data_IF_093514122919
#
_entry.id   IF_093514122919
#
_cell.length_a   1.000
_cell.length_b   1.000
_cell.length_c   1.000
_cell.angle_alpha   90.00
_cell.angle_beta   90.00
_cell.angle_gamma   90.00
#
_symmetry.space_group_name_H-M   'P 1'
#
loop_
_entity.id
_entity.type
_entity.pdbx_description
1 polymer ?
#
# COMPACT_ATOMS: atom_id res chain seq x y z
N UNK A 1 -14.57 -12.72 9.41
CA UNK A 1 -13.75 -11.96 9.71
C UNK A 1 -13.44 -11.87 11.10
N UNK A 2 -12.13 -11.65 10.96
CA UNK A 2 -10.76 -12.02 12.22
C UNK A 2 -10.75 -9.95 12.39
N UNK A 3 -11.38 -9.89 13.77
CA UNK A 3 -10.69 -8.33 13.90
C UNK A 3 -9.66 -8.30 14.22
N UNK A 4 -8.66 -7.58 13.03
CA UNK A 4 -7.66 -7.39 13.45
C UNK A 4 -6.81 -6.82 14.26
N UNK A 5 -7.88 -5.84 15.61
CA UNK A 5 -7.49 -5.18 16.38
C UNK A 5 -7.39 -6.76 17.73
N UNK A 6 -8.40 -7.87 17.32
CA UNK A 6 -8.21 -8.84 18.54
C UNK A 6 -6.85 -9.66 18.26
N UNK A 7 -5.85 -9.56 17.48
CA UNK A 7 -4.16 -9.93 17.67
C UNK A 7 -3.14 -8.92 18.13
N UNK A 8 -4.07 -8.19 19.31
CA UNK A 8 -3.14 -7.44 20.13
C UNK A 8 -2.33 -7.51 21.16
N UNK A 9 -2.35 -9.28 21.50
CA UNK A 9 -1.33 -9.47 22.98
C UNK A 9 -0.23 -9.65 22.16
N UNK A 10 0.63 -9.20 23.01
CA UNK A 10 2.16 -9.38 22.44
C UNK A 10 2.81 -10.75 22.28
N UNK A 11 2.04 -11.75 22.71
CA UNK A 11 2.17 -12.91 22.57
C UNK A 11 1.65 -14.10 21.24
N UNK A 12 0.90 -13.56 20.39
CA UNK A 12 0.50 -14.64 19.29
C UNK A 12 1.05 -13.86 18.05
N UNK A 13 1.79 -14.24 17.14
CA UNK A 13 2.07 -14.50 16.10
C UNK A 13 0.92 -13.96 15.17
N UNK A 14 0.89 -12.19 14.30
CA UNK A 14 0.17 -12.10 13.58
C UNK A 14 -0.04 -12.89 12.13
N UNK A 15 -1.45 -13.43 12.01
CA UNK A 15 -1.80 -14.36 10.88
C UNK A 15 -0.79 -15.14 10.60
N UNK A 16 -0.31 -15.91 11.16
CA UNK A 16 0.62 -17.00 11.12
C UNK A 16 0.81 -18.39 9.68
N UNK A 17 -0.50 -18.04 9.27
CA UNK A 17 -0.33 -18.95 7.91
C UNK A 17 -0.28 -17.87 6.82
N UNK A 18 0.13 -16.54 6.74
CA UNK A 18 0.15 -15.60 5.73
C UNK A 18 1.57 -16.26 5.61
N UNK A 19 1.76 -16.26 3.67
CA UNK A 19 3.11 -15.67 3.07
C UNK A 19 2.82 -14.44 2.69
N UNK A 20 3.70 -13.52 2.90
CA UNK A 20 3.71 -12.06 2.61
C UNK A 20 4.50 -11.97 0.94
N UNK A 21 4.75 -10.57 0.84
CA UNK A 21 5.67 -10.00 -0.14
C UNK A 21 6.37 -10.00 0.39
N UNK A 22 6.60 -9.06 1.43
CA UNK A 22 8.11 -9.18 2.71
C UNK A 22 8.74 -10.53 2.74
N UNK A 23 7.96 -11.29 2.93
CA UNK A 23 9.39 -12.45 3.58
C UNK A 23 9.42 -13.08 2.37
N UNK A 24 8.80 -12.99 1.01
CA UNK A 24 9.56 -13.41 -0.10
C UNK A 24 10.88 -12.71 -0.64
N UNK A 25 10.51 -11.19 -0.98
CA UNK A 25 11.87 -10.52 -0.35
C UNK A 25 12.93 -10.65 0.32
N UNK A 26 12.67 -10.86 1.78
CA UNK A 26 13.57 -10.67 2.40
C UNK A 26 14.31 -12.30 2.08
N UNK A 27 13.77 -13.30 1.51
CA UNK A 27 14.17 -14.58 2.08
C UNK A 27 15.35 -14.51 0.13
N UNK A 28 14.70 -13.11 -0.65
CA UNK A 28 15.88 -13.04 -2.02
C UNK A 28 17.22 -11.96 -1.46
N UNK A 29 17.01 -11.49 -0.30
CA UNK A 29 17.90 -10.89 0.08
C UNK A 29 17.67 -9.37 0.36
N UNK A 30 16.25 -9.11 0.11
CA UNK A 30 16.06 -7.76 0.09
C UNK A 30 16.05 -6.81 1.80
N UNK A 31 16.65 -5.41 1.79
CA UNK A 31 16.54 -5.18 2.91
C UNK A 31 14.94 -4.25 2.98
N UNK A 32 13.92 -4.83 3.06
CA UNK A 32 12.22 -3.89 3.59
C UNK A 32 12.49 -3.35 5.04
N UNK A 33 12.01 -1.84 3.89
CA UNK A 33 11.08 -1.03 5.35
C UNK A 33 9.63 -0.53 4.77
N UNK A 34 9.18 -0.76 6.24
CA UNK A 34 8.34 0.35 6.51
C UNK A 34 8.26 1.73 6.55
N UNK A 35 7.75 2.81 6.10
CA UNK A 35 7.64 4.32 6.35
C UNK A 35 6.42 5.04 6.50
N UNK A 36 5.73 4.92 7.35
CA UNK A 36 4.49 6.06 7.95
C UNK A 36 4.59 7.11 9.28
N UNK A 37 3.76 7.90 8.38
CA UNK A 37 3.62 9.38 9.26
C UNK A 37 2.85 8.65 10.33
N UNK A 38 2.09 8.13 10.63
CA UNK A 38 1.40 7.68 11.78
C UNK A 38 1.90 6.25 12.82
N UNK A 39 1.24 6.49 13.73
CA UNK A 39 1.99 5.24 14.98
C UNK A 39 1.74 3.65 14.21
N UNK A 40 2.69 3.03 14.28
CA UNK A 40 2.76 1.05 13.88
C UNK A 40 1.76 0.86 14.44
N UNK A 41 0.99 0.80 15.79
CA UNK A 41 0.39 -0.03 16.57
C UNK A 41 -1.30 0.00 15.76
N UNK A 42 -1.45 0.87 15.19
CA UNK A 42 -2.97 0.93 14.46
C UNK A 42 -2.68 -0.03 14.15
N UNK A 43 -4.30 -0.84 14.23
CA UNK A 43 -4.71 -1.89 13.38
C UNK A 43 -3.56 -3.16 13.12
N UNK A 44 -2.17 -2.71 14.25
CA UNK A 44 -1.25 -4.36 14.39
C UNK A 44 -0.65 -4.08 13.36
N UNK A 45 -0.44 -2.99 12.22
CA UNK A 45 0.31 -2.71 11.01
C UNK A 45 1.75 -3.38 11.15
N UNK A 46 2.64 -2.75 12.29
CA UNK A 46 3.70 -2.55 12.71
C UNK A 46 4.27 -4.32 12.94
N UNK A 47 3.51 -4.87 13.74
CA UNK A 47 3.40 -6.17 13.97
C UNK A 47 3.47 -7.34 12.84
N UNK A 48 2.61 -6.79 11.68
CA UNK A 48 2.32 -7.61 10.19
C UNK A 48 3.24 -7.14 10.00
N UNK A 49 4.11 -6.25 9.65
CA UNK A 49 5.42 -5.90 9.16
C UNK A 49 6.52 -6.58 9.38
N UNK A 50 6.64 -6.47 10.45
CA UNK A 50 8.18 -7.05 11.73
C UNK A 50 8.06 -8.48 11.71
N UNK A 51 6.67 -9.05 11.84
CA UNK A 51 6.70 -10.86 11.40
C UNK A 51 6.99 -11.38 10.30
N UNK A 52 6.36 -10.65 8.91
CA UNK A 52 6.38 -10.81 7.82
C UNK A 52 7.19 -10.40 6.80
N UNK A 53 8.16 -10.67 7.30
CA UNK A 53 9.56 -9.70 6.16
C UNK A 53 10.52 -9.01 6.54
N UNK A 54 10.95 -8.91 8.09
CA UNK A 54 11.65 -8.07 9.18
C UNK A 54 11.47 -6.70 8.61
N UNK A 55 11.08 -6.26 8.35
CA UNK A 55 10.52 -4.56 8.00
C UNK A 55 11.21 -4.18 8.91
N UNK A 56 12.18 -3.20 8.99
CA UNK A 56 12.13 -2.09 9.57
C UNK A 56 11.26 -1.04 9.42
N UNK A 57 10.52 -0.43 10.24
CA UNK A 57 9.39 0.44 10.84
C UNK A 57 9.70 1.60 10.61
N UNK A 58 10.26 2.91 10.45
CA UNK A 58 10.33 3.96 10.49
C UNK A 58 8.92 4.90 10.47
N UNK A 59 8.36 4.87 11.64
CA UNK A 59 6.80 5.79 12.28
C UNK A 59 6.91 6.90 12.94
N UNK A 60 5.94 7.41 13.32
CA UNK A 60 6.00 8.29 13.95
C UNK A 60 6.29 8.81 15.16
N UNK A 61 6.57 7.81 16.18
CA UNK A 61 7.55 7.53 16.99
C UNK A 61 9.34 7.47 17.01
N UNK A 62 9.82 6.30 15.69
CA UNK A 62 10.83 6.46 14.98
C UNK A 62 10.97 8.22 14.32
N UNK A 63 10.23 8.60 14.23
CA UNK A 63 10.52 10.15 13.70
C UNK A 63 10.89 11.00 14.81
N UNK A 64 9.97 11.07 15.88
CA UNK A 64 10.69 11.78 17.32
C UNK A 64 11.46 11.06 17.76
N UNK A 65 11.84 10.53 17.76
CA UNK A 65 13.09 9.38 18.34
C UNK A 65 14.58 9.44 18.04
N UNK A 66 14.47 9.74 16.57
CA UNK A 66 15.75 10.11 15.59
C UNK A 66 15.74 11.54 15.04
N UNK A 67 14.62 12.72 16.39
CA UNK A 67 14.79 14.04 15.97
C UNK A 67 14.33 14.38 14.55
N UNK A 68 13.80 13.93 13.99
CA UNK A 68 13.92 14.39 12.39
C UNK A 68 11.95 15.08 12.54
N UNK A 69 11.49 15.23 13.80
CA UNK A 69 10.77 16.37 13.88
C UNK A 69 10.18 16.41 15.71
N UNK A 70 10.12 17.40 16.27
CA UNK A 70 10.16 17.89 17.21
C UNK A 70 9.34 16.74 18.11
N UNK A 71 9.70 16.97 19.88
CA UNK A 71 8.95 15.77 20.75
C UNK A 71 7.07 16.48 20.80
N UNK A 72 6.79 17.48 20.62
CA UNK A 72 5.60 18.05 20.50
C UNK A 72 5.16 17.64 19.15
N UNK A 73 5.74 17.75 18.38
CA UNK A 73 4.68 17.94 16.91
C UNK A 73 4.03 16.83 16.67
N UNK A 74 2.80 17.40 16.24
CA UNK A 74 1.41 16.26 16.33
C UNK A 74 0.44 16.65 14.76
N UNK A 75 0.31 16.28 13.83
CA UNK A 75 -0.16 16.55 13.03
C UNK A 75 -1.32 15.51 12.19
N UNK A 76 -2.24 15.98 11.76
CA UNK A 76 -3.06 14.85 11.55
C UNK A 76 -3.41 13.31 12.28
N UNK A 77 -2.23 12.33 12.00
CA UNK A 77 -2.01 10.99 12.30
C UNK A 77 -0.73 11.07 12.97
N UNK A 78 0.23 11.98 12.72
CA UNK A 78 1.29 11.99 13.68
C UNK A 78 2.11 13.01 12.89
N UNK A 79 2.76 12.65 11.67
CA UNK A 79 3.00 13.99 10.77
C UNK A 79 2.84 13.70 9.35
N UNK A 80 2.42 14.73 8.72
CA UNK A 80 1.80 14.76 7.34
C UNK A 80 3.20 14.27 5.95
N UNK A 81 1.92 14.04 4.99
CA UNK A 81 2.46 13.64 4.05
C UNK A 81 3.88 14.43 3.13
N UNK A 82 3.73 15.31 3.03
CA UNK A 82 5.42 16.36 3.19
C UNK A 82 6.37 16.00 3.97
N UNK A 83 6.47 15.70 4.83
CA UNK A 83 7.67 15.05 5.90
C UNK A 83 7.35 13.80 5.26
N UNK A 84 6.64 12.89 5.22
CA UNK A 84 6.59 11.61 4.47
C UNK A 84 7.16 10.91 3.62
N UNK A 85 7.22 11.87 1.93
CA UNK A 85 8.01 11.98 1.29
C UNK A 85 9.36 12.78 1.29
N UNK A 86 9.71 13.45 1.73
CA UNK A 86 10.94 14.24 2.26
C UNK A 86 11.88 12.83 3.04
N UNK A 87 11.10 12.50 4.36
CA UNK A 87 11.91 10.90 4.68
C UNK A 87 12.31 9.60 3.97
N UNK A 88 11.44 9.70 2.96
CA UNK A 88 11.19 8.89 1.74
C UNK A 88 12.22 8.93 1.11
N UNK A 89 12.55 10.40 0.73
CA UNK A 89 13.94 10.62 -0.26
C UNK A 89 15.66 10.22 0.55
N UNK A 90 15.22 10.84 2.05
CA UNK A 90 16.58 10.31 2.80
C UNK A 90 16.45 9.17 2.47
N UNK A 91 15.43 8.08 2.87
CA UNK A 91 15.62 6.37 3.40
C UNK A 91 15.80 5.50 2.10
N UNK A 92 15.40 6.19 0.71
CA UNK A 92 15.85 5.75 -0.60
C UNK A 92 17.16 5.46 -1.16
N UNK A 93 18.29 7.28 -0.43
CA UNK A 93 19.14 7.42 -0.78
C UNK A 93 20.09 6.66 0.74
N UNK A 94 19.81 6.41 1.67
CA UNK A 94 20.19 5.61 2.81
C UNK A 94 20.41 4.21 2.06
N UNK A 95 19.33 3.36 1.72
CA UNK A 95 19.26 1.88 1.41
C UNK A 95 19.78 1.70 0.07
N UNK A 96 19.78 2.87 -1.18
CA UNK A 96 20.70 2.85 -2.19
C UNK A 96 22.05 2.86 -2.23
N UNK A 97 22.69 3.32 -1.40
CA UNK A 97 23.92 3.69 -1.00
C UNK A 97 24.55 2.04 -0.05
N UNK A 98 23.78 1.25 0.37
CA UNK A 98 24.25 0.05 0.57
C UNK A 98 24.69 -0.63 -0.60
N UNK A 99 24.28 -0.68 -1.87
CA UNK A 99 24.24 -1.53 -2.66
C UNK A 99 23.95 -3.25 -2.43
N UNK A 100 22.68 -3.24 -2.00
CA UNK A 100 22.04 -4.10 -2.04
C UNK A 100 20.49 -3.98 -2.29
N UNK A 101 19.94 -5.07 -2.61
CA UNK A 101 18.44 -5.27 -2.93
C UNK A 101 17.73 -4.08 -2.13
N UNK A 102 16.49 -3.26 -2.13
CA UNK A 102 15.87 -3.02 -1.14
C UNK A 102 14.57 -2.50 -1.67
N UNK A 103 13.24 -3.04 -0.48
CA UNK A 103 12.02 -2.37 -0.48
C UNK A 103 11.77 -1.46 0.26
N UNK A 104 11.09 -0.24 -0.10
CA UNK A 104 10.54 0.51 0.14
C UNK A 104 9.04 0.89 0.39
N UNK A 105 8.36 0.56 1.35
CA UNK A 105 6.75 0.17 1.77
C UNK A 105 6.46 1.38 2.06
N UNK A 106 5.73 2.06 1.77
CA UNK A 106 4.75 3.59 2.28
C UNK A 106 3.41 3.92 2.17
N UNK A 107 2.94 4.55 3.40
CA UNK A 107 1.85 4.53 3.69
C UNK A 107 1.30 6.44 3.54
N UNK A 108 0.68 6.84 2.48
CA UNK A 108 0.65 8.01 2.70
C UNK A 108 -1.09 8.37 3.55
N UNK A 109 -1.15 9.42 4.03
CA UNK A 109 -2.38 9.31 5.39
C UNK A 109 -2.89 10.87 5.13
N UNK A 110 -2.37 11.91 4.31
CA UNK A 110 -3.50 12.99 4.56
C UNK A 110 -4.59 12.94 3.50
N UNK A 111 -4.95 11.92 2.93
CA UNK A 111 -6.45 12.06 2.17
C UNK A 111 -7.03 10.80 2.72
N UNK A 112 -6.80 10.55 3.79
CA UNK A 112 -7.68 9.87 5.38
C UNK A 112 -8.81 10.63 5.52
N UNK A 113 -9.66 10.17 5.30
CA UNK A 113 -11.52 10.77 6.08
C UNK A 113 -11.35 11.41 7.19
N UNK A 114 -12.39 12.35 7.56
CA UNK A 114 -12.98 13.21 6.75
C UNK A 114 -12.21 14.03 6.19
N UNK A 115 -12.63 14.89 5.35
CA UNK A 115 -12.07 15.47 4.51
C UNK A 115 -10.69 15.98 3.97
N UNK A 116 -10.03 15.31 4.95
CA UNK A 116 -8.33 15.12 4.66
C UNK A 116 -7.70 16.32 5.99
N UNK A 117 -6.33 16.22 5.26
CA UNK A 117 -5.38 16.85 5.59
C UNK A 117 -4.83 18.36 5.11
N UNK A 118 -5.19 19.32 4.87
CA UNK A 118 -4.20 20.41 4.46
C UNK A 118 -3.18 21.03 4.75
N UNK A 119 -2.45 20.43 4.38
CA UNK A 119 -0.77 20.90 4.15
C UNK A 119 -0.50 21.94 3.77
N UNK A 120 1.16 22.84 3.91
CA UNK A 120 1.52 24.39 3.45
C UNK A 120 1.66 23.69 1.73
N UNK A 121 1.68 22.70 1.07
CA UNK A 121 1.48 22.61 -0.21
C UNK A 121 -0.01 22.65 -0.77
N UNK A 122 -1.20 22.71 -0.06
CA UNK A 122 -2.20 22.28 -0.38
C UNK A 122 -2.71 23.31 -1.64
N UNK A 123 -2.71 23.43 -3.01
CA UNK A 123 -3.42 25.06 -3.01
C UNK A 123 -5.19 24.88 -2.86
N UNK A 124 -5.72 25.85 -2.99
CA UNK A 124 -6.95 26.20 -2.84
C UNK A 124 -7.90 26.13 -4.17
N UNK A 125 -7.57 25.24 -5.01
CA UNK A 125 -8.28 25.41 -6.18
C UNK A 125 -9.63 25.16 -6.49
N UNK A 126 -10.54 23.93 -5.77
CA UNK A 126 -11.79 23.54 -5.68
C UNK A 126 -12.23 23.78 -4.58
N UNK A 127 -13.84 23.91 -4.81
CA UNK A 127 -14.61 24.33 -3.61
C UNK A 127 -14.95 23.92 -2.26
N UNK A 128 -14.35 22.55 -2.44
CA UNK A 128 -14.21 21.42 -1.37
C UNK A 128 -12.78 20.80 -0.38
N UNK A 129 -12.62 20.77 0.15
CA UNK A 129 -11.36 21.05 0.87
C UNK A 129 -10.79 19.37 0.36
N UNK A 130 -11.57 18.23 0.45
CA UNK A 130 -11.04 17.35 0.33
C UNK A 130 -10.40 16.95 -1.19
N UNK A 131 -11.20 17.52 -2.33
CA UNK A 131 -10.78 18.00 -3.81
C UNK A 131 -8.99 18.42 -3.63
N UNK A 132 -8.99 19.76 -2.58
CA UNK A 132 -7.86 20.36 -3.15
C UNK A 132 -6.59 19.42 -2.27
N UNK A 133 -7.19 18.51 -1.43
CA UNK A 133 -6.23 17.51 -0.59
C UNK A 133 -5.63 16.50 -2.01
N UNK A 134 -6.71 16.09 -2.60
CA UNK A 134 -6.54 14.69 -3.55
C UNK A 134 -5.45 15.19 -4.20
N UNK A 135 -6.00 16.45 -4.90
CA UNK A 135 -5.18 17.55 -6.03
C UNK A 135 -3.46 17.48 -5.17
N UNK A 136 -3.18 18.17 -4.06
CA UNK A 136 -1.91 18.04 -3.48
C UNK A 136 -1.21 16.60 -3.54
N UNK A 137 -2.20 15.90 -2.89
CA UNK A 137 -1.62 14.16 -2.65
C UNK A 137 -1.00 13.78 -3.82
N UNK A 138 -1.80 13.83 -4.94
CA UNK A 138 -1.85 13.44 -6.19
C UNK A 138 -0.29 14.17 -7.09
N UNK A 139 -0.02 15.66 -6.63
CA UNK A 139 1.35 16.55 -7.28
C UNK A 139 2.13 15.71 -6.51
N UNK A 140 1.87 15.62 -4.97
CA UNK A 140 3.30 15.09 -3.95
C UNK A 140 3.91 13.86 -4.49
N UNK A 141 3.21 13.05 -4.90
CA UNK A 141 3.31 11.45 -5.52
C UNK A 141 3.76 11.57 -6.97
N UNK A 142 3.88 12.39 -8.10
CA UNK A 142 3.99 12.88 -8.87
C UNK A 142 5.90 13.41 -9.04
N UNK A 143 5.61 14.61 -7.87
CA UNK A 143 6.94 14.61 -8.05
C UNK A 143 7.99 13.89 -7.24
N UNK A 144 7.48 13.04 -6.24
CA UNK A 144 8.26 11.65 -5.48
C UNK A 144 8.80 10.92 -7.15
N UNK A 145 7.77 10.56 -7.60
CA UNK A 145 8.21 9.58 -8.72
C UNK A 145 9.40 10.20 -9.46
N UNK A 146 8.94 11.57 -9.72
CA UNK A 146 9.66 12.71 -10.46
C UNK A 146 11.54 12.44 -10.33
N UNK A 147 11.23 12.47 -9.12
CA UNK A 147 12.41 12.26 -8.23
C UNK A 147 13.35 10.90 -8.63
N UNK A 148 12.66 9.67 -8.00
CA UNK A 148 12.92 8.82 -8.14
C UNK A 148 13.93 8.36 -9.31
N UNK A 149 12.77 8.79 -10.64
CA UNK A 149 12.88 8.75 -11.91
C UNK A 149 14.65 9.34 -12.22
N UNK A 150 15.18 10.54 -11.39
CA UNK A 150 16.50 10.68 -11.48
C UNK A 150 17.64 10.64 -10.81
N UNK A 151 17.03 9.04 -10.27
CA UNK A 151 18.10 8.59 -9.04
C UNK A 151 19.16 7.46 -10.48
N UNK A 152 20.22 7.21 -9.45
CA UNK A 152 21.27 6.68 -9.91
C UNK A 152 20.26 4.84 -10.17
N UNK A 153 20.00 4.54 -9.02
CA UNK A 153 19.24 3.06 -8.87
C UNK A 153 17.95 3.12 -9.84
N UNK A 154 17.49 4.32 -10.54
CA UNK A 154 15.69 4.14 -10.90
C UNK A 154 15.65 2.81 -12.29
N UNK A 155 16.83 2.37 -12.64
CA UNK A 155 17.10 1.57 -13.81
C UNK A 155 16.72 0.38 -13.23
N UNK A 156 17.10 0.17 -11.71
CA UNK A 156 16.62 -1.43 -11.37
C UNK A 156 15.59 -1.07 -10.22
N UNK A 157 14.61 -0.20 -10.54
CA UNK A 157 13.57 -0.37 -9.44
C UNK A 157 12.35 0.28 -10.32
N UNK A 158 11.44 -0.78 -9.50
CA UNK A 158 10.11 -0.45 -9.54
C UNK A 158 9.41 0.03 -8.82
N UNK A 159 8.40 0.61 -9.57
CA UNK A 159 7.23 1.60 -8.24
C UNK A 159 5.84 1.15 -8.84
N UNK A 160 5.23 0.04 -7.57
CA UNK A 160 3.79 0.01 -7.80
C UNK A 160 2.99 1.24 -6.96
N UNK A 161 2.51 1.97 -7.17
CA UNK A 161 1.55 2.85 -6.80
C UNK A 161 -0.15 2.27 -6.41
N UNK A 162 -0.97 2.10 -5.39
CA UNK A 162 -1.99 1.53 -5.15
C UNK A 162 -2.56 1.86 -4.23
N UNK A 163 -3.99 2.47 -4.42
CA UNK A 163 -4.93 2.55 -3.23
C UNK A 163 -4.97 1.51 -2.66
N UNK A 164 -5.52 1.87 -1.10
CA UNK A 164 -5.54 0.50 -0.40
C UNK A 164 -7.14 0.35 -0.56
N UNK A 165 -8.03 1.18 -0.14
CA UNK A 165 -9.32 1.21 -0.20
C UNK A 165 -10.14 1.89 -1.29
N UNK A 166 -11.43 1.82 -1.23
CA UNK A 166 -12.27 3.21 -1.73
C UNK A 166 -12.62 4.05 -0.75
N UNK A 167 -12.18 5.56 -1.09
CA UNK A 167 -12.66 6.15 0.24
C UNK A 167 -14.18 6.31 0.89
N UNK A 168 -13.74 6.53 2.30
CA UNK A 168 -15.27 5.69 3.17
C UNK A 168 -16.02 7.30 3.43
N UNK A 169 -15.44 8.76 3.20
CA UNK A 169 -16.23 10.04 2.77
C UNK A 169 -17.04 9.77 1.88
N UNK A 170 -18.71 9.48 2.60
CA UNK A 170 -20.11 9.31 2.00
C UNK A 170 -20.27 10.92 1.73
N UNK A 171 -19.97 11.65 2.52
CA UNK A 171 -20.40 12.78 2.42
C UNK A 171 -19.47 13.99 0.57
N UNK A 172 -18.78 13.44 0.77
CA UNK A 172 -17.93 14.07 -0.10
C UNK A 172 -18.33 13.02 -1.52
N UNK A 173 -18.88 12.01 -2.04
CA UNK A 173 -19.74 11.35 -3.14
C UNK A 173 -20.82 11.32 -2.65
N UNK A 174 -22.02 12.13 -2.29
CA UNK A 174 -22.81 12.47 -2.30
C UNK A 174 -24.03 12.87 -3.00
N UNK A 175 -23.15 13.88 -4.11
CA UNK A 175 -23.74 14.52 -5.25
C UNK A 175 -22.84 13.60 -6.62
N UNK A 176 -22.19 12.58 -6.63
CA UNK A 176 -22.18 11.55 -8.10
C UNK A 176 -23.25 11.11 -8.67
N UNK A 177 -22.68 10.74 -9.78
CA UNK A 177 -24.09 10.52 -10.75
C UNK A 177 -23.94 9.06 -10.19
N UNK A 178 -25.65 9.15 -10.41
CA UNK A 178 -26.27 7.30 -10.29
C UNK A 178 -25.37 6.19 -11.45
N UNK A 179 -24.76 5.30 -10.75
CA UNK A 179 -24.13 4.34 -11.83
C UNK A 179 -22.97 4.81 -11.82
N UNK A 180 -22.07 5.96 -11.15
CA UNK A 180 -20.95 5.82 -11.43
C UNK A 180 -19.87 4.93 -10.56
N UNK A 181 -18.96 4.21 -11.11
CA UNK A 181 -18.60 3.01 -10.48
C UNK A 181 -17.16 3.49 -9.96
N UNK A 182 -16.99 3.44 -8.72
CA UNK A 182 -15.63 3.86 -7.85
C UNK A 182 -14.83 3.38 -7.99
N UNK A 183 -13.29 3.25 -7.94
CA UNK A 183 -12.30 2.46 -8.08
C UNK A 183 -10.99 2.65 -7.52
N UNK A 184 -10.29 2.30 -6.78
CA UNK A 184 -9.03 2.56 -7.15
C UNK A 184 -7.67 3.00 -7.62
N UNK A 185 -6.87 3.66 -7.80
CA UNK A 185 -5.80 3.41 -8.51
C UNK A 185 -4.62 2.66 -8.36
N UNK A 186 -4.39 2.35 -9.21
CA UNK A 186 -3.46 1.45 -9.53
C UNK A 186 -2.50 1.48 -10.93
N UNK A 187 -0.84 1.97 -10.32
CA UNK A 187 0.21 1.70 -11.70
C UNK A 187 0.95 1.30 -11.30
N UNK A 188 1.41 0.72 -12.26
CA UNK A 188 3.51 -0.07 -12.26
C UNK A 188 3.77 0.38 -13.31
N UNK A 189 5.17 1.27 -12.29
CA UNK A 189 6.19 2.38 -13.25
C UNK A 189 7.27 1.21 -13.35
N UNK A 190 8.00 1.17 -14.72
CA UNK A 190 9.46 0.76 -14.51
C UNK A 190 9.75 -0.88 -14.55
N UNK A 191 8.32 -1.42 -15.04
CA UNK A 191 8.30 -3.01 -14.78
C UNK A 191 8.47 -3.67 -16.30
N UNK A 192 9.52 -4.92 -16.56
CA UNK A 192 9.65 -5.39 -18.23
C UNK A 192 8.06 -5.78 -18.16
N UNK A 193 7.57 -6.39 -17.50
CA UNK A 193 6.04 -6.70 -17.26
C UNK A 193 4.68 -5.68 -18.18
N UNK A 194 4.31 -6.32 -19.02
CA UNK A 194 3.12 -5.24 -20.18
C UNK A 194 2.11 -6.17 -20.36
N UNK A 195 1.11 -5.78 -19.75
CA UNK A 195 -0.32 -6.28 -20.48
C UNK A 195 -0.77 -5.37 -21.38
N UNK A 196 -0.95 -5.84 -22.36
CA UNK A 196 -1.80 -5.60 -23.93
C UNK A 196 -3.13 -6.03 -24.45
N UNK A 197 -3.47 -6.43 -23.16
CA UNK A 197 -5.01 -7.12 -23.53
C UNK A 197 -6.20 -5.74 -23.18
N UNK A 198 -7.66 -6.36 -23.10
CA UNK A 198 -8.56 -5.86 -22.35
C UNK A 198 -8.22 -5.06 -21.36
N UNK A 199 -9.18 -3.76 -20.78
CA UNK A 199 -9.81 -3.68 -19.27
C UNK A 199 -9.73 -4.58 -18.34
N UNK A 200 -8.83 -4.81 -17.39
CA UNK A 200 -9.64 -5.81 -16.44
C UNK A 200 -10.44 -5.54 -15.26
N UNK A 201 -10.75 -6.82 -14.71
CA UNK A 201 -11.75 -6.33 -13.44
C UNK A 201 -10.77 -7.13 -12.75
N UNK A 202 -10.41 -6.30 -11.07
CA UNK A 202 -9.91 -7.13 -10.49
C UNK A 202 -10.09 -6.45 -8.96
N UNK A 203 -9.35 -7.32 -8.18
CA UNK A 203 -9.49 -6.94 -6.53
C UNK A 203 -8.08 -6.29 -6.20
N UNK A 204 -8.30 -5.89 -4.62
CA UNK A 204 -6.76 -5.52 -4.52
C UNK A 204 -6.27 -7.35 -3.70
N UNK A 205 -7.06 -8.12 -3.85
CA UNK A 205 -6.17 -9.63 -3.79
C UNK A 205 -5.06 -10.08 -4.81
N UNK A 206 -5.53 -9.88 -6.16
CA UNK A 206 -4.66 -9.32 -7.45
C UNK A 206 -3.52 -8.71 -7.21
N UNK A 207 -3.33 -8.07 -5.91
CA UNK A 207 -1.89 -7.26 -6.21
C UNK A 207 -1.37 -7.39 -5.65
N UNK A 208 -1.13 -9.07 -4.77
CA UNK A 208 -0.19 -9.68 -4.43
C UNK A 208 1.00 -10.34 -5.82
N UNK A 209 -0.12 -11.32 -6.28
CA UNK A 209 1.11 -11.69 -7.29
C UNK A 209 1.21 -10.82 -8.70
N UNK A 210 0.61 -9.95 -8.86
CA UNK A 210 0.95 -8.99 -9.43
C UNK A 210 2.07 -8.22 -9.17
N UNK A 211 2.43 -7.62 -7.77
CA UNK A 211 3.41 -7.37 -7.87
C UNK A 211 4.84 -8.07 -7.79
N UNK A 212 4.94 -9.28 -7.46
CA UNK A 212 5.82 -9.93 -7.54
C UNK A 212 6.07 -10.86 -8.86
N UNK A 213 5.39 -10.48 -9.95
CA UNK A 213 5.13 -10.46 -11.35
C UNK A 213 6.09 -9.40 -11.69
N UNK A 214 5.36 -8.32 -11.23
CA UNK A 214 6.38 -6.66 -11.95
C UNK A 214 7.75 -6.77 -11.44
N UNK A 215 7.81 -7.68 -10.24
CA UNK A 215 9.49 -7.60 -9.82
C UNK A 215 10.29 -8.40 -10.36
N UNK A 216 9.68 -9.36 -11.55
CA UNK A 216 10.19 -10.25 -12.65
C UNK A 216 9.88 -11.83 -12.07
N UNK A 217 9.42 -12.32 -11.14
CA UNK A 217 9.11 -13.20 -9.91
C UNK A 217 8.11 -14.33 -11.35
N UNK A 218 8.25 -15.71 -11.57
CA UNK A 218 7.26 -16.84 -12.10
C UNK A 218 6.40 -16.89 -11.53
N UNK A 219 4.97 -16.60 -11.86
CA UNK A 219 3.79 -17.01 -10.83
C UNK A 219 3.55 -18.72 -11.74
N UNK A 220 3.37 -19.62 -10.93
CA UNK A 220 3.07 -20.53 -11.93
C UNK A 220 1.45 -21.13 -11.60
N UNK A 221 1.19 -20.98 -12.80
CA UNK A 221 -0.56 -21.00 -13.15
C UNK A 221 -1.17 -19.61 -13.13
N UNK A 222 -0.04 -18.73 -12.81
CA UNK A 222 -0.22 -17.19 -12.91
C UNK A 222 -1.52 -16.47 -11.53
N UNK A 223 -1.77 -17.55 -10.99
CA UNK A 223 -2.56 -17.51 -9.22
C UNK A 223 -1.57 -17.50 -8.41
N UNK A 224 -1.59 -16.51 -6.86
CA UNK A 224 -1.39 -16.80 -5.54
C UNK A 224 -2.47 -16.58 -4.80
N UNK A 225 -2.76 -17.46 -3.97
CA UNK A 225 -3.91 -17.38 -2.84
C UNK A 225 -5.44 -17.29 -3.57
N UNK A 226 -5.79 -16.36 -3.33
CA UNK A 226 -6.97 -15.89 -4.22
C UNK A 226 -7.16 -14.34 -5.36
N UNK A 227 -5.30 -14.03 -5.43
CA UNK A 227 -5.12 -12.98 -6.76
C UNK A 227 -4.66 -13.87 -7.54
N UNK A 228 -4.68 -13.06 -8.98
CA UNK A 228 -4.71 -13.58 -10.48
C UNK A 228 -3.31 -12.62 -10.50
N UNK A 229 -2.16 -12.66 -11.41
CA UNK A 229 -1.32 -11.87 -12.09
C UNK A 229 -1.91 -11.00 -13.01
N UNK A 230 -2.18 -9.97 -12.93
CA UNK A 230 -2.80 -8.88 -13.79
C UNK A 230 -1.99 -8.58 -15.65
N UNK A 231 -0.81 -8.84 -15.24
CA UNK A 231 0.13 -9.50 -16.25
C UNK A 231 -0.19 -10.53 -17.52
N UNK A 232 -0.67 -11.59 -16.96
CA UNK A 232 -1.60 -13.16 -16.99
C UNK A 232 -2.70 -12.84 -18.23
N UNK A 233 -3.06 -13.89 -19.12
CA UNK A 233 -4.39 -13.28 -19.78
C UNK A 233 -5.27 -14.77 -19.06
N UNK A 234 -5.03 -14.81 -17.80
CA UNK A 234 -5.73 -16.04 -16.87
C UNK A 234 -6.49 -14.97 -16.38
N UNK A 235 -8.38 -15.43 -16.40
CA UNK A 235 -9.16 -14.36 -15.47
C UNK A 235 -8.82 -14.15 -14.37
N UNK A 236 -9.05 -13.15 -13.36
CA UNK A 236 -9.39 -12.74 -12.27
C UNK A 236 -10.55 -13.19 -11.56
N UNK A 237 -10.71 -13.88 -10.46
CA UNK A 237 -12.17 -14.02 -9.71
C UNK A 237 -13.26 -13.53 -9.92
N UNK A 238 -12.73 -12.02 -10.07
CA UNK A 238 -14.00 -11.02 -10.33
C UNK A 238 -14.39 -11.15 -11.87
N UNK A 239 -13.81 -11.55 -12.38
CA UNK A 239 -14.00 -11.88 -14.21
C UNK A 239 -14.38 -13.29 -14.18
N UNK A 240 -14.21 -13.87 -13.22
CA UNK A 240 -14.88 -15.26 -13.42
C UNK A 240 -16.58 -15.43 -12.53
N UNK A 241 -16.59 -14.75 -11.20
CA UNK A 241 -17.49 -14.64 -10.85
C UNK A 241 -18.68 -13.81 -10.94
N UNK A 242 -18.16 -12.50 -11.12
CA UNK A 242 -18.83 -11.21 -11.07
C UNK A 242 -18.32 -10.52 -9.68
N UNK A 243 -18.27 -9.03 -9.66
CA UNK A 243 -17.86 -8.31 -8.39
C UNK A 243 -18.38 -8.81 -7.23
N UNK A 244 -19.88 -9.03 -7.36
CA UNK A 244 -20.80 -9.17 -6.13
C UNK A 244 -21.36 -10.24 -5.74
N UNK A 245 -21.21 -11.66 -6.27
CA UNK A 245 -20.77 -13.09 -6.62
C UNK A 245 -19.60 -13.18 -5.70
N UNK A 246 -18.55 -12.89 -5.94
CA UNK A 246 -17.32 -12.90 -5.00
C UNK A 246 -17.48 -12.33 -3.89
N UNK A 247 -17.84 -10.79 -3.77
CA UNK A 247 -18.00 -10.21 -2.24
C UNK A 247 -18.85 -11.26 -1.30
N UNK A 248 -19.88 -11.88 -2.38
CA UNK A 248 -20.75 -12.69 -1.09
C UNK A 248 -19.75 -13.93 -0.38
N UNK A 249 -19.13 -14.63 -1.52
CA UNK A 249 -18.40 -15.53 -1.00
C UNK A 249 -17.46 -15.39 0.12
N UNK A 250 -16.71 -14.14 -0.34
CA UNK A 250 -15.70 -13.99 0.65
C UNK A 250 -16.46 -13.66 2.16
N UNK A 251 -17.24 -13.28 2.50
CA UNK A 251 -18.14 -12.64 3.31
C UNK A 251 -18.68 -13.78 4.00
N UNK A 252 -18.30 -15.14 3.81
CA UNK A 252 -18.92 -16.51 4.07
C UNK A 252 -17.82 -16.78 5.26
N UNK A 253 -17.88 -17.74 6.24
CA UNK A 253 -16.80 -18.58 7.04
C UNK A 253 -16.29 -19.46 6.89
N UNK A 254 -15.09 -19.23 6.41
CA UNK A 254 -14.35 -20.34 5.63
C UNK A 254 -13.38 -20.99 7.30
N UNK A 255 -13.48 -22.62 7.19
CA UNK A 255 -12.79 -23.38 7.85
C UNK A 255 -11.78 -23.27 7.23
N UNK A 256 -11.45 -23.42 6.39
CA UNK A 256 -10.13 -23.14 6.23
C UNK A 256 -9.21 -22.07 6.55
N UNK A 257 -9.60 -20.74 6.02
CA UNK A 257 -9.31 -19.82 6.25
C UNK A 257 -8.85 -19.18 8.15
N UNK A 258 -9.64 -19.87 8.88
CA UNK A 258 -9.94 -20.21 10.21
C UNK A 258 -8.82 -20.84 10.84
N UNK A 259 -8.51 -22.23 10.12
CA UNK A 259 -8.10 -22.80 10.48
C UNK A 259 -6.02 -22.64 9.91
N UNK A 260 -6.32 -22.39 8.83
CA UNK A 260 -4.55 -22.52 8.66
C UNK A 260 -4.08 -20.86 8.09
N UNK A 261 -5.19 -20.13 8.21
CA UNK A 261 -4.66 -18.22 8.10
C UNK A 261 -4.52 -18.09 9.49
N UNK A 262 -5.65 -18.29 10.41
CA UNK A 262 -5.63 -17.17 11.47
C UNK A 262 -5.35 -18.15 12.66
N UNK A 263 -4.81 -19.36 12.21
CA UNK A 263 -4.09 -19.93 13.46
C UNK A 263 -3.05 -20.79 13.04
#
# INVERSE_FOLDING_TARGET
>A
NADVNAYGSDDEEFLPGVFSTGQILEQNGYNNCLLIGSDKSFANRGKYFEEHGDFKVYDYNWAIKTHKIPSDYFEWWGYEDEKLFDFAKDTLTELASKGEPFNLTMLTTDTHFTDGYVCDLCENQYGQQYSNVLACNSRQVASFVEWIQQQDFYEDTVIILSGDHLCMDSSYFKDMPDGYDRRTYVNVINSDKKYTGDARTYTTMDMFPTTLSALGCGIEGDRLGLGTDLFSNTKTLAEEFGCSALDYQLKLNSKFYNKNILN
#
